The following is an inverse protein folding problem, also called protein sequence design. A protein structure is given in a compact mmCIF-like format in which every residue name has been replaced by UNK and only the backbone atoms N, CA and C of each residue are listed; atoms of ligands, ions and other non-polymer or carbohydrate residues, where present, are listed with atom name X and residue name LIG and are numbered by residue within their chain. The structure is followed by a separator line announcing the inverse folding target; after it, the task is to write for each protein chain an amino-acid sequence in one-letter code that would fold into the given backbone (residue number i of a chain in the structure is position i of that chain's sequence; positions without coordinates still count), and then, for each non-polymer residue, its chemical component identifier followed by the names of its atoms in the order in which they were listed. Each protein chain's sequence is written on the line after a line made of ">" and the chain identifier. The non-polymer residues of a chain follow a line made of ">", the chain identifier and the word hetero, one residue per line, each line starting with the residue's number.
data_IF_313152542049
#
_entry.id   IF_313152542049
#
_cell.length_a   1.000
_cell.length_b   1.000
_cell.length_c   1.000
_cell.angle_alpha   90.00
_cell.angle_beta   90.00
_cell.angle_gamma   90.00
#
_symmetry.space_group_name_H-M   'P 1'
#
loop_
_entity.id
_entity.type
_entity.pdbx_description
1 polymer ?
#
# COMPACT_ATOMS: atom_id res chain seq x y z
N UNK A 1 64.77 -51.69 12.47
CA UNK A 1 65.07 -51.24 13.86
C UNK A 1 63.89 -49.72 13.11
N UNK A 2 62.99 -49.39 13.93
CA UNK A 2 62.35 -48.49 14.30
C UNK A 2 61.98 -47.07 13.43
N UNK A 3 61.01 -46.67 12.33
CA UNK A 3 60.13 -45.21 12.98
C UNK A 3 60.41 -44.66 11.86
N UNK A 4 59.55 -43.14 11.31
CA UNK A 4 58.05 -42.96 11.68
C UNK A 4 57.23 -43.10 10.82
N UNK A 5 56.20 -43.48 11.32
CA UNK A 5 54.89 -42.61 10.47
C UNK A 5 54.76 -41.15 10.72
N UNK A 6 54.42 -40.79 9.01
CA UNK A 6 53.97 -39.39 9.53
C UNK A 6 52.65 -38.97 8.90
N UNK A 7 51.19 -39.26 9.19
CA UNK A 7 50.17 -39.17 8.98
C UNK A 7 49.95 -37.61 8.25
N UNK A 8 50.19 -37.03 6.97
CA UNK A 8 49.65 -35.47 7.02
C UNK A 8 48.31 -35.37 6.68
N UNK A 9 47.20 -35.44 7.81
CA UNK A 9 46.63 -34.83 7.88
C UNK A 9 45.59 -33.89 7.13
N UNK A 10 44.99 -33.99 6.32
CA UNK A 10 44.59 -33.05 5.65
C UNK A 10 43.52 -32.07 6.52
N UNK A 11 44.16 -30.77 6.38
CA UNK A 11 43.40 -29.46 7.05
C UNK A 11 42.39 -29.16 5.93
N UNK A 12 41.34 -29.69 5.86
CA UNK A 12 39.80 -29.19 5.33
C UNK A 12 39.11 -28.51 6.74
N UNK A 13 38.64 -27.61 5.86
CA UNK A 13 37.48 -26.48 6.96
C UNK A 13 38.03 -26.18 8.25
N UNK A 14 38.32 -24.55 7.98
CA UNK A 14 38.47 -23.39 8.92
C UNK A 14 38.41 -21.85 8.39
N UNK A 15 37.64 -22.02 6.82
CA UNK A 15 37.33 -20.94 6.44
C UNK A 15 35.49 -20.18 6.65
N UNK A 16 34.76 -21.19 6.18
CA UNK A 16 33.39 -21.24 6.04
C UNK A 16 32.58 -20.36 6.89
N UNK A 17 32.57 -20.11 8.25
CA UNK A 17 31.91 -20.33 9.76
C UNK A 17 31.99 -18.61 9.75
N UNK A 18 33.07 -18.60 9.46
CA UNK A 18 33.93 -16.92 10.45
C UNK A 18 32.83 -15.84 8.89
N UNK A 19 33.16 -16.23 7.51
CA UNK A 19 32.78 -15.15 6.49
C UNK A 19 31.66 -15.50 5.96
N UNK A 20 30.93 -16.49 6.43
CA UNK A 20 29.53 -16.60 6.74
C UNK A 20 29.26 -15.02 7.51
N UNK A 21 29.22 -15.55 8.87
CA UNK A 21 28.59 -14.98 9.84
C UNK A 21 29.19 -12.64 9.69
N UNK A 22 30.23 -12.83 9.48
CA UNK A 22 30.47 -11.15 8.76
C UNK A 22 29.58 -10.77 7.34
N UNK A 23 29.58 -12.03 6.64
CA UNK A 23 28.20 -11.53 5.16
C UNK A 23 26.87 -11.03 6.39
N UNK A 24 26.75 -12.00 6.97
CA UNK A 24 25.35 -11.50 7.65
C UNK A 24 25.16 -10.43 8.01
N UNK A 25 26.16 -10.27 9.07
CA UNK A 25 26.37 -8.82 10.02
C UNK A 25 26.42 -7.45 8.82
N UNK A 26 27.08 -7.83 8.62
CA UNK A 26 27.14 -6.66 6.71
C UNK A 26 25.84 -6.33 6.02
N UNK A 27 25.24 -7.93 5.82
CA UNK A 27 23.84 -7.68 4.78
C UNK A 27 22.93 -7.03 6.49
N UNK A 28 23.18 -6.92 7.20
CA UNK A 28 21.76 -6.91 8.59
C UNK A 28 22.04 -5.30 8.58
N UNK A 29 23.11 -4.81 8.92
CA UNK A 29 23.59 -3.55 8.78
C UNK A 29 23.38 -2.67 7.15
N UNK A 30 23.36 -3.33 6.07
CA UNK A 30 22.78 -2.85 5.34
C UNK A 30 21.30 -2.55 4.97
N UNK A 31 20.78 -3.47 5.42
CA UNK A 31 19.18 -3.68 5.36
C UNK A 31 18.42 -2.32 6.14
N UNK A 32 19.21 -2.33 7.88
CA UNK A 32 19.07 -1.42 8.95
C UNK A 32 19.22 -0.14 8.61
N UNK A 33 20.26 0.03 7.36
CA UNK A 33 20.55 1.72 7.27
C UNK A 33 19.48 2.14 5.98
N UNK A 34 19.05 1.03 4.71
CA UNK A 34 18.04 1.56 4.29
C UNK A 34 16.71 1.57 4.98
N UNK A 35 16.54 1.24 6.25
CA UNK A 35 15.47 1.11 6.85
C UNK A 35 15.52 2.07 7.27
N UNK A 36 16.77 2.60 8.17
CA UNK A 36 16.00 4.00 8.98
C UNK A 36 16.79 5.20 7.82
N UNK A 37 16.90 5.18 6.09
CA UNK A 37 17.00 6.36 5.55
C UNK A 37 15.28 6.53 5.05
N UNK A 38 15.13 5.14 4.97
CA UNK A 38 13.49 5.12 4.39
C UNK A 38 12.60 5.99 5.42
N UNK A 39 12.79 6.05 6.31
CA UNK A 39 11.80 6.01 7.75
C UNK A 39 12.36 7.72 7.96
N UNK A 40 13.59 8.18 8.20
CA UNK A 40 14.03 9.73 7.63
C UNK A 40 13.30 9.98 6.89
N UNK A 41 13.47 9.66 5.25
CA UNK A 41 13.01 10.43 3.81
C UNK A 41 10.89 10.37 4.51
N UNK A 42 10.54 9.30 4.82
CA UNK A 42 9.07 9.21 5.82
C UNK A 42 8.98 10.52 6.78
N UNK A 43 9.59 10.78 7.53
CA UNK A 43 9.99 11.55 8.31
C UNK A 43 9.77 12.94 8.03
N UNK A 44 10.65 13.11 6.70
CA UNK A 44 10.78 14.31 6.18
C UNK A 44 9.25 14.77 5.35
N UNK A 45 9.52 13.89 4.77
CA UNK A 45 7.74 13.88 3.89
C UNK A 45 6.77 13.95 4.44
N UNK A 46 6.25 13.71 5.88
CA UNK A 46 5.31 13.89 6.79
C UNK A 46 5.13 15.58 7.03
N UNK A 47 6.68 15.73 7.47
CA UNK A 47 6.29 17.42 7.62
C UNK A 47 6.60 18.16 6.84
N UNK A 48 6.92 17.80 5.25
CA UNK A 48 6.68 18.67 4.10
C UNK A 48 5.26 18.99 3.81
N UNK A 49 4.79 18.05 4.11
CA UNK A 49 3.10 17.98 3.78
C UNK A 49 1.89 18.13 4.62
N UNK A 50 2.14 18.76 5.78
CA UNK A 50 1.58 18.64 7.58
C UNK A 50 1.13 19.74 6.88
N UNK A 51 -0.40 20.24 6.75
CA UNK A 51 -1.06 21.61 6.27
C UNK A 51 -0.67 21.89 5.03
N UNK A 52 -0.36 21.45 4.11
CA UNK A 52 -0.46 21.98 2.47
C UNK A 52 -1.55 21.62 2.03
N UNK A 53 -2.48 22.29 1.92
CA UNK A 53 -3.54 22.18 1.18
C UNK A 53 -3.81 21.42 -0.27
N UNK A 54 -2.46 21.12 -1.24
CA UNK A 54 -2.37 20.57 -2.38
C UNK A 54 -2.63 18.94 -1.88
N UNK A 55 -2.24 18.39 -0.38
CA UNK A 55 -2.30 16.81 0.12
C UNK A 55 -3.76 17.25 0.94
N UNK A 56 -4.11 15.55 0.80
CA UNK A 56 -4.83 15.18 1.92
C UNK A 56 -4.52 15.23 2.91
N UNK A 57 -5.50 16.15 3.79
CA UNK A 57 -4.93 16.29 5.44
C UNK A 57 -6.22 15.21 6.57
N UNK A 58 -5.57 15.04 7.14
CA UNK A 58 -5.92 14.02 8.31
C UNK A 58 -6.43 14.75 9.87
N UNK A 59 -7.36 15.03 10.35
CA UNK A 59 -7.35 15.77 11.87
C UNK A 59 -8.18 14.70 12.46
N UNK A 60 -8.11 14.63 14.02
CA UNK A 60 -8.60 13.95 14.90
C UNK A 60 -9.47 14.44 15.45
N UNK A 61 -10.15 14.23 15.63
CA UNK A 61 -11.73 15.31 16.05
C UNK A 61 -12.09 14.57 17.76
N UNK A 62 -12.45 15.64 18.54
CA UNK A 62 -12.32 15.75 20.22
C UNK A 62 -12.93 14.26 20.80
N UNK A 63 -14.11 13.80 19.51
CA UNK A 63 -14.76 12.03 19.45
C UNK A 63 -14.12 11.11 19.20
N UNK A 64 -12.88 11.34 18.63
CA UNK A 64 -11.98 10.31 18.57
C UNK A 64 -11.85 9.38 16.90
N UNK A 65 -13.12 10.52 16.61
CA UNK A 65 -13.35 10.06 14.92
C UNK A 65 -12.48 10.98 14.33
N UNK A 66 -12.07 11.03 13.00
CA UNK A 66 -11.60 11.37 12.15
C UNK A 66 -11.71 12.01 10.86
N UNK A 67 -11.59 13.16 10.58
CA UNK A 67 -11.58 13.88 9.38
C UNK A 67 -10.33 14.37 8.74
N UNK A 68 -10.80 13.46 6.95
CA UNK A 68 -9.94 13.71 5.93
C UNK A 68 -10.40 15.01 5.51
N UNK A 69 -9.68 16.07 4.67
CA UNK A 69 -9.90 16.89 3.80
C UNK A 69 -9.25 16.81 2.93
N UNK A 70 -9.94 17.54 1.48
CA UNK A 70 -9.19 17.74 0.28
C UNK A 70 -9.38 18.96 0.40
N UNK A 71 -8.64 19.65 -0.83
CA UNK A 71 -9.37 20.63 -1.53
C UNK A 71 -9.19 20.89 -3.05
N UNK A 72 -9.49 21.71 -3.96
CA UNK A 72 -9.59 21.62 -5.36
C UNK A 72 -8.31 21.77 -6.08
N UNK A 73 -7.43 21.91 -5.35
CA UNK A 73 -5.65 21.66 -5.68
C UNK A 73 -5.03 20.49 -5.64
N UNK A 74 -5.84 19.21 -4.79
CA UNK A 74 -5.59 17.98 -4.17
C UNK A 74 -5.21 17.86 -5.74
N UNK A 75 -4.33 16.75 -6.07
CA UNK A 75 -4.29 16.20 -7.35
C UNK A 75 -5.37 14.90 -7.22
N UNK A 76 -5.82 14.51 -8.29
CA UNK A 76 -7.17 13.67 -8.20
C UNK A 76 -8.32 14.58 -7.61
N UNK A 77 -8.38 16.20 -7.37
CA UNK A 77 -9.97 16.01 -6.45
C UNK A 77 -11.20 16.17 -7.22
N UNK A 78 -10.91 16.69 -8.66
CA UNK A 78 -12.22 16.11 -10.02
C UNK A 78 -12.84 15.44 -10.03
N UNK A 79 -11.55 14.08 -10.48
CA UNK A 79 -12.37 13.01 -10.67
C UNK A 79 -12.95 12.62 -8.94
N UNK A 80 -12.02 12.90 -8.29
CA UNK A 80 -12.90 12.74 -6.87
C UNK A 80 -14.20 13.26 -6.36
N UNK A 81 -14.48 14.69 -7.05
CA UNK A 81 -15.57 15.26 -6.67
C UNK A 81 -16.47 14.47 -7.81
N UNK A 82 -16.42 14.06 -9.22
CA UNK A 82 -17.44 13.34 -10.35
C UNK A 82 -17.36 12.05 -9.35
N UNK A 83 -16.51 11.39 -9.48
CA UNK A 83 -16.90 10.40 -8.46
C UNK A 83 -17.89 9.91 -7.64
N UNK A 84 -17.82 11.43 -6.32
CA UNK A 84 -18.91 11.41 -5.17
C UNK A 84 -20.20 11.91 -5.68
N UNK A 85 -20.55 12.60 -6.85
CA UNK A 85 -21.35 13.01 -7.85
C UNK A 85 -22.21 11.99 -8.22
N UNK A 86 -21.42 11.06 -9.13
CA UNK A 86 -22.01 9.94 -9.39
C UNK A 86 -22.72 8.93 -8.57
N UNK A 87 -21.92 8.70 -7.60
CA UNK A 87 -22.25 7.80 -6.43
C UNK A 87 -23.59 8.64 -5.72
N UNK A 88 -23.65 9.81 -5.83
CA UNK A 88 -25.03 10.39 -5.27
C UNK A 88 -26.14 10.28 -6.06
N UNK A 89 -25.72 10.07 -7.27
CA UNK A 89 -27.08 10.17 -8.10
C UNK A 89 -27.61 8.68 -8.38
N UNK A 90 -26.55 7.83 -8.29
CA UNK A 90 -26.62 6.45 -8.21
C UNK A 90 -27.28 5.88 -6.88
N UNK A 91 -27.39 6.62 -5.82
CA UNK A 91 -28.43 6.33 -4.57
C UNK A 91 -29.58 7.01 -4.89
N UNK A 92 -29.83 8.12 -5.54
CA UNK A 92 -31.00 9.07 -5.64
C UNK A 92 -32.16 8.11 -6.78
N UNK A 93 -31.01 7.62 -7.75
CA UNK A 93 -31.67 6.50 -8.61
C UNK A 93 -32.13 5.10 -8.01
N UNK A 94 -31.49 4.79 -6.99
CA UNK A 94 -32.24 3.46 -6.54
C UNK A 94 -32.77 3.41 -5.47
N UNK A 95 -33.05 4.64 -4.59
CA UNK A 95 -33.64 4.60 -3.34
C UNK A 95 -34.73 5.77 -3.50
N UNK A 96 -34.77 6.64 -4.66
CA UNK A 96 -36.01 8.09 -5.03
C UNK A 96 -35.60 9.07 -4.03
N UNK A 97 -34.74 9.18 -3.28
CA UNK A 97 -34.23 10.05 -2.02
C UNK A 97 -32.97 10.73 -2.20
N UNK A 98 -32.86 12.02 -1.46
CA UNK A 98 -31.10 12.39 -1.25
C UNK A 98 -30.52 11.67 0.04
N UNK A 99 -28.97 11.28 -0.30
CA UNK A 99 -28.86 10.24 1.14
C UNK A 99 -28.92 11.58 1.97
N UNK A 100 -29.37 10.91 3.16
CA UNK A 100 -29.17 11.47 4.57
C UNK A 100 -27.44 11.57 5.06
N UNK A 101 -27.20 12.33 6.38
CA UNK A 101 -26.08 12.11 7.35
C UNK A 101 -25.53 10.65 7.60
N UNK A 102 -26.36 9.62 7.46
CA UNK A 102 -26.19 8.03 8.34
C UNK A 102 -26.13 7.15 7.29
N UNK A 103 -26.88 7.33 6.18
CA UNK A 103 -27.15 7.03 4.76
C UNK A 103 -25.30 6.54 4.45
N UNK A 104 -25.56 5.36 3.90
CA UNK A 104 -23.93 4.60 3.80
C UNK A 104 -23.28 5.34 1.89
N UNK A 105 -22.22 6.00 2.12
CA UNK A 105 -21.50 6.47 0.67
C UNK A 105 -21.55 5.25 -0.37
N UNK A 106 -21.23 4.21 0.00
CA UNK A 106 -20.92 2.89 -0.10
C UNK A 106 -21.90 2.00 -0.31
N UNK A 107 -23.22 1.74 -0.85
CA UNK A 107 -23.90 1.31 -0.63
C UNK A 107 -24.66 -0.28 -1.41
N UNK A 108 -24.78 -0.75 -0.90
CA UNK A 108 -25.31 -2.23 -1.38
C UNK A 108 -26.66 -2.55 -2.27
N UNK A 109 -26.34 -2.11 -3.40
CA UNK A 109 -27.38 -2.40 -4.97
C UNK A 109 -28.40 -2.94 -4.94
N UNK A 110 -28.29 -4.52 -4.10
CA UNK A 110 -29.41 -5.52 -4.06
C UNK A 110 -30.27 -4.77 -3.08
N UNK A 111 -29.81 -3.82 -1.88
CA UNK A 111 -30.86 -3.53 -1.18
C UNK A 111 -31.86 -2.84 -1.16
N UNK A 112 -33.07 -3.20 -0.86
CA UNK A 112 -34.26 -2.25 -0.55
C UNK A 112 -34.02 -1.67 0.53
N UNK A 113 -33.42 -1.43 1.10
CA UNK A 113 -32.67 0.04 2.00
C UNK A 113 -31.28 0.35 1.78
N UNK A 114 -31.08 1.54 2.46
CA UNK A 114 -29.72 2.39 2.27
C UNK A 114 -29.06 1.14 3.55
N UNK A 115 -28.05 0.49 2.79
CA UNK A 115 -26.94 -0.22 3.69
C UNK A 115 -26.02 -0.42 3.21
N UNK A 116 -24.72 -0.30 4.00
CA UNK A 116 -23.75 -0.67 3.60
C UNK A 116 -23.17 -1.94 2.61
N UNK A 117 -22.40 -1.83 1.69
CA UNK A 117 -21.63 -2.77 0.95
C UNK A 117 -21.90 -3.69 2.07
N UNK A 118 -21.56 -4.81 1.54
CA UNK A 118 -20.73 -6.07 2.99
C UNK A 118 -18.54 -6.08 2.36
N UNK A 119 -18.25 -6.57 2.85
CA UNK A 119 -16.88 -6.33 3.02
C UNK A 119 -16.32 -7.70 1.81
N UNK A 120 -17.10 -8.69 1.88
CA UNK A 120 -17.16 -9.68 0.80
C UNK A 120 -17.56 -9.30 -0.36
N UNK A 121 -18.45 -8.55 -0.63
CA UNK A 121 -19.08 -7.54 -1.86
C UNK A 121 -17.84 -6.97 -2.28
N UNK A 122 -17.61 -6.29 -1.53
CA UNK A 122 -15.92 -4.65 -1.97
C UNK A 122 -15.01 -5.64 -2.40
N UNK A 123 -14.85 -6.65 -1.80
CA UNK A 123 -13.28 -7.40 -1.98
C UNK A 123 -13.71 -8.19 -3.29
N UNK A 124 -15.34 -8.89 -3.85
CA UNK A 124 -15.42 -9.52 -5.01
C UNK A 124 -15.30 -8.34 -6.30
N UNK A 125 -16.05 -7.21 -6.18
CA UNK A 125 -15.95 -6.00 -6.74
C UNK A 125 -14.15 -5.75 -7.39
N UNK A 126 -13.39 -5.17 -6.51
CA UNK A 126 -12.34 -5.43 -6.54
C UNK A 126 -11.81 -6.53 -7.75
N UNK A 127 -12.08 -8.00 -7.20
CA UNK A 127 -11.57 -8.98 -7.90
C UNK A 127 -11.55 -8.93 -9.47
N UNK A 128 -13.13 -8.11 -9.40
CA UNK A 128 -13.62 -8.15 -10.75
C UNK A 128 -12.70 -6.78 -12.14
N UNK A 129 -12.42 -5.96 -10.87
CA UNK A 129 -11.67 -4.92 -11.27
C UNK A 129 -10.30 -4.87 -11.76
N UNK A 130 -9.42 -6.07 -11.03
CA UNK A 130 -8.23 -6.73 -11.41
C UNK A 130 -8.26 -7.24 -12.56
N UNK A 131 -9.35 -8.12 -13.06
CA UNK A 131 -9.64 -9.24 -14.34
C UNK A 131 -10.06 -8.44 -14.95
N UNK A 132 -10.20 -7.37 -14.92
CA UNK A 132 -10.53 -6.28 -16.16
C UNK A 132 -9.33 -5.64 -16.71
N UNK A 133 -8.84 -5.04 -15.76
CA UNK A 133 -7.58 -4.16 -16.04
C UNK A 133 -5.85 -5.09 -16.43
N UNK A 134 -6.40 -6.36 -16.01
CA UNK A 134 -5.44 -7.27 -16.83
C UNK A 134 -5.67 -8.01 -17.97
N UNK A 135 -7.36 -8.06 -18.36
CA UNK A 135 -7.42 -8.06 -19.69
C UNK A 135 -7.20 -6.85 -20.42
N UNK A 136 -7.70 -5.97 -19.93
CA UNK A 136 -7.27 -4.86 -21.52
C UNK A 136 -5.78 -4.29 -21.09
N UNK A 137 -5.17 -5.04 -20.41
CA UNK A 137 -3.37 -5.17 -21.00
C UNK A 137 -2.36 -4.42 -19.83
N UNK A 138 -3.44 -3.79 -18.48
CA UNK A 138 -2.79 -3.25 -17.72
C UNK A 138 -2.68 -3.84 -16.93
N UNK A 139 -0.98 -3.38 -16.00
CA UNK A 139 -0.39 -3.70 -14.41
C UNK A 139 -1.34 -3.31 -13.39
N UNK A 140 -1.49 -4.88 -13.15
CA UNK A 140 -2.20 -5.05 -12.05
C UNK A 140 -1.97 -4.77 -10.65
N UNK A 141 -0.70 -4.42 -10.51
CA UNK A 141 -0.28 -4.53 -9.03
C UNK A 141 -0.63 -3.48 -7.96
N UNK A 142 -0.75 -2.54 -8.16
CA UNK A 142 -1.46 -1.35 -7.39
C UNK A 142 -2.74 -2.02 -7.29
N UNK A 143 -3.56 -2.40 -7.71
CA UNK A 143 -5.07 -2.77 -7.84
C UNK A 143 -4.74 -4.50 -6.23
N UNK A 144 -3.96 -5.58 -7.03
CA UNK A 144 -3.76 -6.48 -5.93
C UNK A 144 -3.14 -6.21 -4.73
N UNK A 145 -2.00 -4.86 -4.65
CA UNK A 145 -1.80 -4.32 -3.29
C UNK A 145 -3.16 -3.75 -2.49
N UNK A 146 -3.45 -3.16 -3.03
CA UNK A 146 -4.84 -2.21 -2.47
C UNK A 146 -5.88 -3.76 -1.96
N UNK A 147 -6.02 -4.98 -2.28
CA UNK A 147 -6.44 -6.06 -2.04
C UNK A 147 -6.10 -7.00 -0.94
N UNK A 148 -4.93 -6.82 -0.73
CA UNK A 148 -3.84 -7.16 -0.11
C UNK A 148 -3.85 -6.79 1.17
N UNK A 149 -3.72 -5.19 1.21
CA UNK A 149 -3.47 -4.34 2.33
C UNK A 149 -4.82 -3.82 2.69
N UNK A 150 -5.65 -3.77 2.21
CA UNK A 150 -7.00 -2.88 2.60
C UNK A 150 -6.73 -1.43 2.50
N UNK A 151 -5.53 -1.19 1.95
CA UNK A 151 -5.83 0.31 1.82
C UNK A 151 -4.65 1.03 0.28
N UNK A 152 -4.79 1.91 -0.04
CA UNK A 152 -4.48 2.13 -1.41
C UNK A 152 -3.50 3.37 -1.25
N UNK A 153 -2.27 3.92 -0.92
CA UNK A 153 -1.38 4.56 -0.99
C UNK A 153 -1.28 5.10 -2.69
N UNK A 154 -1.30 6.75 -2.52
CA UNK A 154 -1.30 7.91 -3.56
C UNK A 154 -0.40 8.89 -2.88
N UNK A 155 0.06 9.11 -4.27
CA UNK A 155 0.73 10.58 -4.13
C UNK A 155 -0.13 11.81 -3.26
N UNK A 156 -0.96 11.67 -3.33
CA UNK A 156 -1.72 12.78 -2.62
C UNK A 156 -1.74 12.38 -0.92
N UNK A 157 -1.71 10.84 -0.13
CA UNK A 157 -2.53 10.47 0.72
C UNK A 157 -1.12 10.12 1.58
N UNK A 158 0.23 9.37 0.62
CA UNK A 158 1.19 8.85 1.25
C UNK A 158 1.55 9.34 2.78
N UNK A 159 1.42 10.47 3.18
CA UNK A 159 2.06 11.03 4.40
C UNK A 159 0.88 10.63 5.40
N UNK A 160 0.33 10.57 4.96
CA UNK A 160 -1.02 9.99 6.32
C UNK A 160 -0.92 8.46 7.37
N UNK A 161 -0.38 7.68 6.32
CA UNK A 161 0.18 6.54 6.39
C UNK A 161 1.55 6.29 7.56
N UNK A 162 1.76 5.24 8.35
CA UNK A 162 3.07 5.07 8.89
C UNK A 162 4.15 4.25 8.15
N UNK A 163 5.09 4.83 8.29
CA UNK A 163 6.38 4.13 7.55
C UNK A 163 5.95 2.88 6.98
N UNK A 164 5.73 1.75 8.02
CA UNK A 164 5.40 0.19 8.20
C UNK A 164 4.48 0.22 7.61
N UNK A 165 3.27 0.90 6.73
CA UNK A 165 2.11 0.48 5.90
C UNK A 165 2.58 1.21 4.70
N UNK A 166 4.06 1.82 4.75
CA UNK A 166 4.12 2.32 3.52
C UNK A 166 5.32 0.69 3.10
N UNK A 167 5.87 0.48 4.03
CA UNK A 167 6.79 -1.07 3.37
C UNK A 167 6.02 -1.77 3.15
N UNK A 168 4.65 -2.28 3.63
CA UNK A 168 3.70 -3.00 3.43
C UNK A 168 3.10 -2.86 1.97
N UNK A 169 2.51 -1.99 2.16
CA UNK A 169 1.98 -1.23 0.49
C UNK A 169 3.38 -1.77 -0.53
N UNK A 170 4.79 -0.64 -0.55
CA UNK A 170 5.56 -1.62 -1.68
C UNK A 170 6.14 -2.63 -1.90
N UNK A 171 6.06 -3.66 -0.53
CA UNK A 171 6.20 -4.90 -0.82
C UNK A 171 5.41 -5.40 -1.63
N UNK A 172 3.80 -5.39 -1.12
CA UNK A 172 2.52 -5.70 -2.09
C UNK A 172 2.51 -5.46 -3.33
N UNK A 173 3.02 -4.53 -3.83
CA UNK A 173 3.31 -3.66 -4.80
C UNK A 173 4.64 -4.36 -5.88
N UNK A 174 5.22 -4.50 -5.82
CA UNK A 174 6.65 -5.29 -5.77
C UNK A 174 6.41 -6.63 -5.79
N UNK A 175 5.92 -7.64 -5.03
CA UNK A 175 5.27 -8.72 -5.17
C UNK A 175 4.53 -8.80 -6.41
N UNK A 176 3.45 -8.17 -6.61
CA UNK A 176 2.59 -7.98 -7.65
C UNK A 176 3.09 -7.60 -9.17
N UNK A 177 3.98 -7.05 -9.06
CA UNK A 177 4.74 -6.25 -10.12
C UNK A 177 4.90 -7.06 -11.64
N UNK A 178 4.48 -6.78 -12.30
CA UNK A 178 4.84 -7.37 -14.10
C UNK A 178 5.61 -6.11 -15.04
N UNK A 179 6.88 -6.62 -14.66
CA UNK A 179 7.73 -5.73 -15.66
C UNK A 179 7.87 -5.61 -17.45
N UNK A 180 6.39 -7.04 -17.56
CA UNK A 180 5.94 -6.96 -18.83
C UNK A 180 5.22 -5.74 -20.01
N UNK A 181 4.68 -5.29 -18.45
CA UNK A 181 3.68 -3.65 -18.59
C UNK A 181 4.30 -2.38 -18.62
N UNK A 182 6.21 -2.97 -18.14
CA UNK A 182 6.66 -1.63 -18.34
C UNK A 182 6.90 -0.94 -20.01
N UNK A 183 6.02 -0.10 -20.41
CA UNK A 183 6.24 0.49 -22.11
C UNK A 183 7.04 1.38 -21.82
N UNK A 184 8.57 2.01 -21.51
CA UNK A 184 9.80 2.74 -21.20
C UNK A 184 9.11 3.32 -19.44
N UNK A 185 10.56 3.09 -18.83
CA UNK A 185 10.91 3.90 -17.99
C UNK A 185 12.07 4.61 -17.78
#
# INVERSE_FOLDING_TARGET
>A
MVGSDTLRIMATGRGSTGDKRARKVKQRQKRLAVHESSREQHAALVNARAGDPNYVQKRLNPDGGRTLSWTDDTPGSAEFIEALAAQRQAFVDKFGREPGPNDPMMFDPDSDTPREITEEAMLADIDNLIERAHQDGQNTAYLKAWRDTGFLVTESNQHLFSAADLDQWNDAVDHHWDPSFDHDR
#
